data_IF_163524417774
#
_entry.id   IF_163524417774
#
_cell.length_a   1.000
_cell.length_b   1.000
_cell.length_c   1.000
_cell.angle_alpha   90.00
_cell.angle_beta   90.00
_cell.angle_gamma   90.00
#
_symmetry.space_group_name_H-M   'P 1'
#
loop_
_entity.id
_entity.type
_entity.pdbx_description
1 polymer ?
#
# COMPACT_ATOMS: atom_id res chain seq x y z
N UNK A 1 -21.74 -13.67 -11.84
CA UNK A 1 -20.65 -12.82 -12.31
C UNK A 1 -19.92 -13.69 -13.01
N UNK A 2 -18.80 -13.09 -13.75
CA UNK A 2 -17.57 -14.13 -14.20
C UNK A 2 -16.68 -14.60 -13.26
N UNK A 3 -17.20 -16.10 -12.90
CA UNK A 3 -16.16 -16.56 -11.56
C UNK A 3 -14.60 -16.09 -11.72
N UNK A 4 -14.25 -15.10 -13.04
CA UNK A 4 -12.63 -15.77 -13.46
C UNK A 4 -12.11 -14.27 -13.32
N UNK A 5 -12.99 -13.21 -14.14
CA UNK A 5 -12.66 -12.02 -14.53
C UNK A 5 -13.98 -11.27 -14.09
N UNK A 6 -14.08 -10.57 -12.72
CA UNK A 6 -15.02 -9.56 -12.15
C UNK A 6 -14.97 -8.48 -12.66
N UNK A 7 -13.77 -7.75 -12.79
CA UNK A 7 -14.15 -6.01 -13.33
C UNK A 7 -14.59 -6.82 -14.68
N UNK A 8 -14.76 -7.53 -15.73
CA UNK A 8 -15.28 -7.35 -17.05
C UNK A 8 -14.48 -6.39 -17.98
N UNK A 9 -13.53 -5.64 -17.96
CA UNK A 9 -13.06 -5.39 -19.09
C UNK A 9 -11.33 -5.17 -19.24
N UNK A 10 -11.20 -5.27 -20.41
CA UNK A 10 -9.56 -5.55 -21.23
C UNK A 10 -9.12 -4.25 -21.12
N UNK A 11 -7.88 -3.91 -20.23
CA UNK A 11 -6.69 -3.06 -20.04
C UNK A 11 -5.61 -3.89 -20.94
N UNK A 12 -4.94 -2.56 -21.82
CA UNK A 12 -4.45 -2.56 -22.91
C UNK A 12 -3.02 -3.24 -21.83
N UNK A 13 -1.86 -4.49 -22.18
CA UNK A 13 -0.36 -4.73 -21.35
C UNK A 13 0.07 -3.61 -21.89
N UNK A 14 0.96 -3.77 -20.48
CA UNK A 14 2.32 -2.76 -20.78
C UNK A 14 3.22 -3.28 -21.49
N UNK A 15 3.98 -2.41 -22.68
CA UNK A 15 4.85 -2.53 -23.10
C UNK A 15 6.59 -2.94 -22.44
N UNK A 16 7.05 -3.92 -22.27
CA UNK A 16 8.74 -3.18 -22.21
C UNK A 16 9.24 -2.05 -22.19
N UNK A 17 9.77 -1.72 -21.36
CA UNK A 17 10.64 -0.33 -21.13
C UNK A 17 12.21 -0.20 -21.93
N UNK A 18 12.34 -1.66 -22.28
CA UNK A 18 13.15 -2.24 -23.34
C UNK A 18 13.56 -2.27 -24.03
N UNK A 19 14.34 -2.72 -25.04
CA UNK A 19 13.91 -3.87 -25.97
C UNK A 19 14.48 -5.53 -25.41
N UNK A 20 13.48 -6.12 -25.47
CA UNK A 20 14.22 -7.70 -25.05
C UNK A 20 14.46 -8.47 -26.31
N UNK A 21 15.03 -8.98 -25.87
CA UNK A 21 15.37 -10.72 -26.49
C UNK A 21 14.48 -11.31 -27.42
N UNK A 22 14.18 -11.47 -28.76
CA UNK A 22 14.14 -12.58 -29.23
C UNK A 22 13.04 -13.46 -28.64
N UNK A 23 13.63 -14.44 -27.78
CA UNK A 23 13.29 -15.81 -26.89
C UNK A 23 12.25 -15.21 -26.07
N UNK A 24 12.64 -13.92 -24.95
CA UNK A 24 11.81 -13.41 -24.04
C UNK A 24 10.26 -13.15 -24.95
N UNK A 25 10.58 -12.47 -25.72
CA UNK A 25 9.39 -11.42 -26.64
C UNK A 25 8.11 -12.85 -26.58
N UNK A 26 8.80 -13.68 -27.38
CA UNK A 26 8.20 -15.04 -27.89
C UNK A 26 7.55 -15.47 -26.71
N UNK A 27 8.09 -15.80 -25.41
CA UNK A 27 7.21 -15.94 -24.05
C UNK A 27 6.54 -15.07 -23.18
N UNK A 28 7.02 -13.60 -23.74
CA UNK A 28 6.08 -13.05 -23.23
C UNK A 28 4.39 -12.53 -24.29
N UNK A 29 4.63 -13.27 -25.41
CA UNK A 29 3.18 -13.15 -26.27
C UNK A 29 2.50 -14.12 -25.99
N UNK A 30 3.49 -15.60 -25.52
CA UNK A 30 2.44 -16.65 -25.24
C UNK A 30 1.73 -16.60 -23.94
N UNK A 31 2.44 -15.80 -23.01
CA UNK A 31 2.01 -15.76 -21.78
C UNK A 31 0.39 -14.50 -21.61
N UNK A 32 0.72 -13.65 -22.32
CA UNK A 32 -0.27 -12.55 -22.85
C UNK A 32 -1.66 -13.35 -23.18
N UNK A 33 -1.21 -14.33 -24.25
CA UNK A 33 -2.31 -14.75 -25.03
C UNK A 33 -2.72 -15.85 -24.44
N UNK A 34 -2.41 -16.30 -23.38
CA UNK A 34 -2.87 -17.21 -22.29
C UNK A 34 -3.75 -16.43 -20.71
N UNK A 35 -2.93 -15.55 -20.04
CA UNK A 35 -3.13 -15.01 -19.27
C UNK A 35 -4.34 -13.66 -19.41
N UNK A 36 -3.88 -12.74 -20.52
CA UNK A 36 -5.06 -11.92 -21.13
C UNK A 36 -6.57 -11.85 -21.04
N UNK A 37 -6.79 -13.09 -21.76
CA UNK A 37 -8.21 -13.68 -22.30
C UNK A 37 -8.58 -14.21 -20.45
N UNK A 38 -7.75 -15.39 -19.96
CA UNK A 38 -8.53 -15.95 -18.68
C UNK A 38 -8.38 -14.76 -17.56
N UNK A 39 -7.05 -13.97 -17.21
CA UNK A 39 -7.16 -13.00 -15.94
C UNK A 39 -7.67 -11.63 -16.02
N UNK A 40 -7.54 -10.93 -17.58
CA UNK A 40 -7.48 -9.55 -17.82
C UNK A 40 -5.88 -9.28 -17.52
N UNK A 41 -5.03 -10.39 -17.78
CA UNK A 41 -3.46 -10.01 -17.59
C UNK A 41 -3.02 -8.70 -18.10
N UNK A 42 -2.58 -7.96 -17.42
CA UNK A 42 -1.75 -6.49 -17.96
C UNK A 42 -0.45 -6.81 -18.34
N UNK A 43 -0.04 -7.73 -18.42
CA UNK A 43 2.05 -7.99 -18.42
C UNK A 43 3.17 -7.40 -17.27
N UNK A 44 2.23 -7.06 -16.13
CA UNK A 44 3.10 -6.05 -15.13
C UNK A 44 4.17 -6.89 -14.87
N UNK A 45 4.73 -8.20 -15.55
CA UNK A 45 5.78 -9.08 -14.81
C UNK A 45 5.83 -9.07 -13.27
N UNK A 46 5.44 -9.02 -12.58
CA UNK A 46 4.62 -9.35 -10.78
C UNK A 46 3.78 -9.69 -10.91
N UNK A 47 3.85 -11.21 -11.22
CA UNK A 47 2.09 -11.76 -11.38
C UNK A 47 2.08 -12.20 -9.30
N UNK A 48 0.54 -12.11 -8.74
CA UNK A 48 0.53 -12.03 -7.52
C UNK A 48 -1.24 -12.85 -7.75
N UNK A 49 -1.42 -13.37 -8.38
CA UNK A 49 -2.74 -14.21 -8.75
C UNK A 49 -3.13 -15.68 -7.51
N UNK A 50 -1.96 -16.03 -7.27
CA UNK A 50 -2.01 -16.89 -5.78
C UNK A 50 -2.33 -16.43 -5.04
N UNK A 51 -1.95 -15.15 -4.50
CA UNK A 51 -2.24 -14.00 -3.19
C UNK A 51 -3.45 -13.46 -3.46
N UNK A 52 -3.77 -13.28 -4.35
CA UNK A 52 -5.09 -12.15 -4.56
C UNK A 52 -6.30 -12.78 -5.54
N UNK A 53 -6.62 -14.51 -5.07
CA UNK A 53 -7.57 -15.32 -5.34
C UNK A 53 -8.01 -15.63 -6.46
N UNK A 54 -6.95 -15.63 -7.09
CA UNK A 54 -6.77 -15.43 -9.04
C UNK A 54 -7.40 -14.91 -9.56
N UNK A 55 -7.40 -13.27 -8.87
CA UNK A 55 -8.12 -11.87 -9.76
C UNK A 55 -6.85 -11.41 -9.39
N UNK A 56 -6.54 -10.66 -10.92
CA UNK A 56 -5.47 -10.10 -11.43
C UNK A 56 -5.83 -8.51 -10.25
N UNK A 57 -4.78 -7.90 -9.84
CA UNK A 57 -5.05 -6.72 -8.49
C UNK A 57 -4.95 -5.60 -10.21
N UNK A 58 -3.91 -5.83 -10.84
CA UNK A 58 -4.06 -4.63 -12.06
C UNK A 58 -4.84 -4.34 -12.95
N UNK A 59 -5.87 -4.86 -12.54
CA UNK A 59 -7.55 -4.38 -13.02
C UNK A 59 -7.88 -2.88 -12.53
N UNK A 60 -7.28 -3.15 -10.57
CA UNK A 60 -7.73 -1.67 -10.28
C UNK A 60 -7.10 -0.42 -11.23
N UNK A 61 -7.98 0.64 -11.70
CA UNK A 61 -7.13 1.54 -12.19
C UNK A 61 -6.30 2.29 -11.14
N UNK A 62 -6.04 2.08 -9.76
CA UNK A 62 -4.81 2.95 -9.25
C UNK A 62 -4.02 1.70 -9.45
N UNK A 63 -3.86 0.42 -9.47
CA UNK A 63 -2.69 -0.46 -9.85
C UNK A 63 -2.58 -1.33 -8.22
N UNK A 64 -3.54 -0.65 -7.44
CA UNK A 64 -3.65 -1.23 -6.11
C UNK A 64 -3.04 -2.56 -5.73
N UNK A 65 -2.23 -2.70 -4.66
CA UNK A 65 -1.61 -4.16 -4.41
C UNK A 65 -2.05 -4.71 -3.00
N UNK A 66 -2.28 -4.06 -2.01
CA UNK A 66 -2.77 -4.09 -0.46
C UNK A 66 -4.01 -3.91 0.07
N UNK A 67 -5.43 -3.81 -0.77
CA UNK A 67 -6.46 -3.89 -0.46
C UNK A 67 -7.19 -2.82 -1.46
N UNK A 68 -8.75 -2.46 -1.40
CA UNK A 68 -9.29 -1.08 -1.88
C UNK A 68 -8.69 0.05 -1.40
N UNK A 69 -8.81 1.43 -2.07
CA UNK A 69 -8.29 2.48 -1.75
C UNK A 69 -9.64 3.39 -0.33
N UNK A 70 -10.34 2.67 -0.19
CA UNK A 70 -11.39 3.28 0.46
C UNK A 70 -12.98 3.98 -0.44
N UNK A 71 -12.60 4.32 -1.62
CA UNK A 71 -13.25 4.36 -2.79
C UNK A 71 -14.16 3.74 -3.16
N UNK A 72 -14.55 2.48 -2.29
CA UNK A 72 -15.79 1.39 -2.67
C UNK A 72 -17.25 1.51 -2.58
N UNK A 73 -17.70 1.83 -3.60
CA UNK A 73 -19.02 2.53 -3.44
C UNK A 73 -20.31 1.26 -2.75
N UNK A 74 -20.98 1.62 -1.82
CA UNK A 74 -21.68 0.94 -0.98
C UNK A 74 -22.41 -0.22 -1.55
N UNK A 75 -22.57 -0.39 -3.23
CA UNK A 75 -23.03 -1.23 -3.77
C UNK A 75 -21.72 -1.67 -4.60
N UNK A 76 -20.43 -2.08 -4.06
CA UNK A 76 -19.41 -2.54 -4.31
C UNK A 76 -19.00 -2.38 -5.61
N UNK A 77 -18.83 -1.06 -6.35
CA UNK A 77 -18.33 -0.37 -7.25
C UNK A 77 -16.84 -0.07 -6.96
N UNK A 78 -16.19 0.74 -7.99
CA UNK A 78 -15.37 1.61 -8.06
C UNK A 78 -15.93 3.05 -8.52
N UNK A 79 -14.93 3.54 -7.40
CA UNK A 79 -15.44 5.28 -7.81
C UNK A 79 -14.84 6.14 -9.01
N UNK A 80 -13.55 4.98 -9.34
CA UNK A 80 -12.74 6.15 -10.29
C UNK A 80 -13.42 5.30 -11.80
N UNK A 81 -13.68 4.18 -11.68
CA UNK A 81 -14.77 3.62 -13.10
C UNK A 81 -15.75 3.25 -12.50
N UNK A 82 -16.76 4.21 -12.65
CA UNK A 82 -18.43 3.02 -12.16
C UNK A 82 -19.07 1.62 -13.14
N UNK A 83 -18.21 1.92 -14.33
CA UNK A 83 -18.44 0.70 -15.31
C UNK A 83 -17.99 -0.51 -14.66
N UNK A 84 -17.37 -0.66 -13.46
CA UNK A 84 -16.44 -1.85 -12.95
C UNK A 84 -17.29 -1.81 -11.44
N UNK A 85 -17.08 -3.34 -10.87
CA UNK A 85 -16.56 -3.59 -9.97
C UNK A 85 -15.16 -3.70 -9.34
N UNK A 86 -15.66 -2.99 -8.07
CA UNK A 86 -14.29 -2.87 -7.10
C UNK A 86 -13.01 -4.34 -7.28
N UNK A 87 -12.07 -4.21 -8.20
CA UNK A 87 -11.05 -5.12 -7.82
C UNK A 87 -10.82 -6.35 -6.79
N UNK A 88 -10.49 -5.62 -5.15
CA UNK A 88 -10.41 -5.46 -4.42
C UNK A 88 -11.63 -5.97 -3.81
N UNK A 89 -12.50 -5.49 -3.85
CA UNK A 89 -13.92 -6.03 -3.57
C UNK A 89 -14.61 -7.15 -3.73
N UNK A 90 -14.03 -7.85 -4.76
CA UNK A 90 -14.32 -9.10 -5.39
C UNK A 90 -12.90 -10.45 -5.15
N UNK A 91 -11.76 -9.95 -5.28
CA UNK A 91 -10.69 -10.50 -3.87
C UNK A 91 -11.16 -11.22 -2.74
N UNK A 92 -11.28 -9.89 -2.23
CA UNK A 92 -12.05 -10.43 -0.62
C UNK A 92 -13.16 -11.55 -0.47
N UNK A 93 -14.46 -11.09 -1.57
CA UNK A 93 -14.99 -11.85 -1.61
C UNK A 93 -14.94 -13.56 -2.20
N UNK A 94 -14.18 -13.12 -3.26
CA UNK A 94 -12.96 -14.89 -3.77
C UNK A 94 -12.62 -15.11 -2.70
N UNK A 95 -11.63 -14.82 -2.00
CA UNK A 95 -10.79 -15.49 -0.73
C UNK A 95 -11.85 -15.56 0.44
N UNK A 96 -12.96 -15.13 0.52
CA UNK A 96 -13.69 -15.64 2.19
C UNK A 96 -14.51 -16.91 1.04
N UNK A 97 -14.87 -17.19 -0.05
CA UNK A 97 -15.50 -18.30 -0.60
C UNK A 97 -14.78 -19.42 -0.55
N UNK A 98 -13.48 -19.35 -0.84
CA UNK A 98 -12.23 -20.17 -1.23
C UNK A 98 -11.23 -21.01 0.13
N UNK A 99 -11.54 -19.37 1.34
CA UNK A 99 -10.62 -19.70 2.86
C UNK A 99 -9.07 -19.62 2.37
N UNK A 100 -9.38 -18.27 1.84
CA UNK A 100 -8.08 -18.06 1.36
C UNK A 100 -7.61 -16.86 1.74
N UNK A 101 -8.21 -16.22 3.12
CA UNK A 101 -8.44 -14.82 3.58
C UNK A 101 -6.66 -14.69 4.26
N UNK A 102 -5.98 -15.71 4.77
CA UNK A 102 -4.94 -15.45 5.49
C UNK A 102 -3.96 -15.07 4.25
N UNK A 103 -3.99 -15.33 3.24
CA UNK A 103 -3.35 -14.95 2.24
C UNK A 103 -3.01 -13.39 1.87
N UNK A 104 -4.34 -12.72 2.06
CA UNK A 104 -4.25 -11.44 1.93
C UNK A 104 -3.83 -10.53 3.08
N UNK A 105 -3.35 -11.31 3.86
CA UNK A 105 -2.57 -10.62 5.27
C UNK A 105 -0.89 -10.61 4.91
N UNK A 106 -0.50 -11.28 4.00
CA UNK A 106 0.75 -11.16 3.82
C UNK A 106 0.72 -9.59 3.14
N UNK A 107 1.84 -8.59 3.14
CA UNK A 107 2.26 -7.49 3.18
C UNK A 107 3.09 -7.55 1.52
N UNK A 108 2.32 -7.06 0.07
CA UNK A 108 3.24 -7.74 -1.19
C UNK A 108 3.59 -6.11 -1.43
N UNK A 109 5.10 -6.82 -1.94
CA UNK A 109 5.59 -5.56 -2.92
C UNK A 109 4.99 -4.43 -3.29
N UNK A 110 5.64 -3.02 -3.87
CA UNK A 110 5.57 -2.25 -4.71
C UNK A 110 5.18 -3.17 -6.18
N UNK A 111 4.83 -2.43 -7.48
CA UNK A 111 5.18 -2.79 -8.34
C UNK A 111 6.96 -2.61 -9.26
N UNK A 112 7.52 -3.50 -9.59
CA UNK A 112 8.79 -3.45 -9.99
C UNK A 112 8.81 -2.78 -11.67
N UNK A 113 8.51 -1.56 -11.74
CA UNK A 113 8.34 -1.17 -13.42
C UNK A 113 9.31 -1.86 -14.54
N UNK A 114 10.69 -2.26 -13.49
CA UNK A 114 11.20 -2.46 -14.27
C UNK A 114 11.11 -3.69 -15.56
N UNK A 115 10.08 -4.43 -15.06
CA UNK A 115 9.68 -6.20 -15.20
C UNK A 115 8.50 -5.92 -16.21
N UNK A 116 7.76 -4.28 -16.31
CA UNK A 116 6.86 -4.15 -17.06
C UNK A 116 6.86 -4.50 -18.30
N UNK A 117 5.82 -5.05 -18.65
CA UNK A 117 5.87 -6.10 -20.21
C UNK A 117 6.85 -7.11 -20.33
N UNK A 118 6.76 -7.68 -19.44
CA UNK A 118 7.80 -8.67 -19.06
C UNK A 118 6.88 -9.69 -18.88
N UNK A 119 7.22 -11.34 -19.12
CA UNK A 119 6.75 -12.70 -18.49
C UNK A 119 7.49 -13.21 -17.13
N UNK A 120 6.85 -13.55 -16.79
CA UNK A 120 6.59 -14.37 -15.37
C UNK A 120 7.15 -15.88 -15.30
N UNK A 121 6.83 -16.51 -16.43
CA UNK A 121 6.40 -17.89 -16.46
C UNK A 121 8.03 -18.25 -16.40
N UNK A 122 8.87 -17.76 -17.06
CA UNK A 122 10.32 -18.22 -16.99
C UNK A 122 11.02 -18.69 -15.26
N UNK A 123 10.82 -17.53 -14.86
CA UNK A 123 11.20 -17.67 -13.34
C UNK A 123 10.42 -18.55 -12.71
N UNK A 124 9.02 -19.00 -12.37
CA UNK A 124 8.20 -20.13 -12.06
C UNK A 124 9.08 -21.70 -12.53
N UNK A 125 9.33 -21.31 -13.96
CA UNK A 125 10.02 -22.62 -14.24
C UNK A 125 11.33 -22.90 -13.47
N UNK A 126 12.52 -22.11 -13.47
CA UNK A 126 13.48 -22.07 -13.27
C UNK A 126 13.77 -22.26 -11.28
N UNK A 127 12.54 -21.72 -10.61
CA UNK A 127 12.25 -21.74 -9.29
C UNK A 127 11.96 -23.17 -9.04
N UNK A 128 10.86 -24.06 -10.03
CA UNK A 128 10.48 -25.22 -9.55
C UNK A 128 11.61 -26.09 -9.85
N UNK A 129 12.59 -25.81 -11.43
CA UNK A 129 13.62 -26.41 -11.14
C UNK A 129 14.90 -26.43 -10.00
N UNK A 130 14.98 -25.22 -9.13
CA UNK A 130 15.94 -25.32 -8.11
C UNK A 130 15.00 -26.21 -7.02
N UNK A 131 13.52 -25.94 -6.62
CA UNK A 131 13.03 -26.80 -5.52
C UNK A 131 12.94 -28.51 -5.80
N UNK A 132 13.00 -28.75 -6.96
CA UNK A 132 12.97 -30.09 -7.69
C UNK A 132 11.34 -30.42 -7.99
N UNK A 133 11.57 -30.63 -9.53
CA UNK A 133 10.45 -30.83 -10.51
C UNK A 133 9.16 -32.03 -9.95
N UNK A 134 10.41 -33.04 -9.60
CA UNK A 134 9.59 -34.12 -8.85
C UNK A 134 8.91 -34.01 -7.84
N UNK A 135 9.34 -33.27 -6.68
CA UNK A 135 9.03 -32.68 -5.28
C UNK A 135 7.63 -31.96 -5.52
N UNK A 136 7.77 -30.98 -6.65
CA UNK A 136 6.40 -29.63 -6.40
C UNK A 136 5.58 -30.55 -7.80
N UNK A 137 5.90 -31.71 -8.88
CA UNK A 137 4.69 -32.18 -9.10
C UNK A 137 3.77 -33.28 -8.34
N UNK A 138 4.82 -33.92 -7.26
CA UNK A 138 4.19 -34.90 -6.07
C UNK A 138 3.42 -34.11 -5.19
N UNK A 139 4.06 -32.77 -4.90
CA UNK A 139 2.92 -32.00 -3.98
C UNK A 139 1.51 -31.57 -4.58
N UNK A 140 1.38 -31.27 -5.88
CA UNK A 140 -0.37 -31.88 -6.54
C UNK A 140 -1.11 -32.63 -6.11
N UNK A 141 -0.57 -33.89 -5.95
CA UNK A 141 -0.88 -35.27 -5.33
C UNK A 141 -1.14 -35.64 -3.81
N UNK A 142 -0.28 -34.67 -3.55
CA UNK A 142 -0.32 -35.04 -2.21
C UNK A 142 -1.71 -34.39 -1.36
N UNK A 143 -1.96 -35.26 -0.50
CA UNK A 143 -3.23 -34.99 0.10
C UNK A 143 -2.52 -33.94 1.66
N UNK A 144 -1.59 -34.12 1.94
CA UNK A 144 -1.10 -33.20 3.25
C UNK A 144 -1.30 -31.41 2.78
N UNK A 145 -1.69 -31.06 3.07
CA UNK A 145 -2.20 -29.16 3.02
C UNK A 145 -1.17 -28.67 3.35
N UNK A 146 -0.51 -28.68 4.40
CA UNK A 146 0.94 -28.24 4.68
C UNK A 146 2.21 -28.23 4.22
N UNK A 147 2.44 -29.66 3.82
CA UNK A 147 3.25 -30.48 2.77
C UNK A 147 3.15 -29.40 1.70
N UNK A 148 1.85 -29.18 0.79
CA UNK A 148 1.48 -28.69 -0.47
C UNK A 148 1.96 -27.08 -0.09
N UNK A 149 1.02 -26.32 1.03
CA UNK A 149 1.41 -25.11 1.40
C UNK A 149 3.19 -24.81 1.29
N UNK A 150 3.84 -25.58 1.81
CA UNK A 150 5.37 -25.32 1.89
C UNK A 150 5.84 -25.23 1.13
N UNK A 151 5.37 -26.47 -0.12
CA UNK A 151 6.20 -26.38 -1.30
C UNK A 151 5.89 -25.62 -2.43
N UNK A 152 4.66 -25.20 -2.04
CA UNK A 152 3.82 -24.35 -3.11
C UNK A 152 4.34 -22.70 -2.76
N UNK A 153 4.53 -22.05 -1.40
CA UNK A 153 5.47 -21.24 -0.76
C UNK A 153 6.53 -21.30 -1.47
N UNK A 154 7.34 -22.42 -1.33
CA UNK A 154 9.02 -22.10 -2.00
C UNK A 154 9.02 -21.48 -3.09
N UNK A 155 8.42 -21.96 -4.12
CA UNK A 155 8.37 -21.24 -5.46
C UNK A 155 7.82 -20.19 -5.51
N UNK A 156 6.12 -19.74 -5.32
CA UNK A 156 5.68 -18.83 -5.38
C UNK A 156 6.05 -17.00 -4.70
N UNK A 157 6.17 -17.89 -3.53
CA UNK A 157 6.73 -16.68 -2.02
C UNK A 157 7.88 -16.14 -2.89
N UNK A 158 9.06 -16.58 -3.31
CA UNK A 158 10.48 -16.47 -4.01
C UNK A 158 10.31 -15.95 -4.99
N UNK A 159 9.02 -16.55 -6.16
CA UNK A 159 9.20 -15.24 -7.52
C UNK A 159 8.37 -13.98 -7.52
N UNK A 160 7.58 -14.17 -6.42
CA UNK A 160 6.78 -12.90 -6.27
C UNK A 160 7.40 -11.48 -4.95
N UNK A 161 8.49 -11.89 -4.33
CA UNK A 161 9.32 -11.39 -3.41
C UNK A 161 10.66 -10.82 -4.01
N UNK A 162 10.51 -9.53 -4.12
CA UNK A 162 11.83 -9.41 -4.77
C UNK A 162 13.25 -9.28 -3.85
N UNK A 163 14.18 -9.42 -4.01
CA UNK A 163 15.39 -9.51 -2.81
C UNK A 163 15.11 -8.68 -1.80
N UNK A 164 14.72 -6.78 -2.52
CA UNK A 164 14.39 -6.07 -1.14
C UNK A 164 13.19 -5.78 -0.70
N UNK A 165 12.67 -6.62 -0.86
CA UNK A 165 11.36 -6.84 0.20
C UNK A 165 11.40 -8.08 0.89
N UNK A 166 11.10 -7.85 1.97
CA UNK A 166 10.51 -9.01 3.06
C UNK A 166 9.39 -9.05 3.71
N UNK A 167 8.24 -9.14 2.68
CA UNK A 167 6.70 -8.71 3.62
C UNK A 167 6.03 -10.11 4.05
N UNK A 168 5.35 -9.62 4.86
CA UNK A 168 5.08 -10.72 5.89
C UNK A 168 3.41 -10.66 5.86
N UNK A 169 2.95 -11.87 6.79
CA UNK A 169 1.51 -11.82 7.45
C UNK A 169 1.79 -11.40 8.95
N UNK A 170 3.07 -11.23 9.28
CA UNK A 170 3.38 -11.14 10.61
C UNK A 170 3.13 -9.47 11.52
N UNK A 171 3.04 -9.82 12.75
CA UNK A 171 2.40 -8.33 13.67
C UNK A 171 4.59 -7.97 14.38
N UNK A 172 4.47 -7.35 13.30
CA UNK A 172 5.59 -6.48 14.53
C UNK A 172 5.81 -5.63 15.19
N UNK A 173 5.95 -5.72 16.75
CA UNK A 173 5.98 -4.67 17.45
C UNK A 173 6.73 -3.46 17.12
N UNK A 174 6.59 -2.14 17.61
CA UNK A 174 7.43 -1.36 17.80
C UNK A 174 9.14 -1.17 18.37
N UNK A 175 10.37 -1.05 17.69
CA UNK A 175 11.49 -1.35 18.58
C UNK A 175 11.87 -0.47 19.43
N UNK A 176 10.99 0.42 19.85
CA UNK A 176 11.43 1.54 21.29
C UNK A 176 9.78 0.78 22.14
N UNK A 177 10.59 1.60 23.72
CA UNK A 177 9.52 1.47 24.44
C UNK A 177 9.15 2.47 25.07
N UNK A 178 9.29 3.48 25.13
CA UNK A 178 8.62 5.42 25.70
C UNK A 178 8.10 5.60 24.15
N UNK A 179 7.30 6.34 24.72
CA UNK A 179 6.53 6.95 23.71
C UNK A 179 7.21 7.86 23.06
N UNK A 180 7.16 8.01 21.66
CA UNK A 180 7.85 9.18 21.13
C UNK A 180 7.35 10.45 21.10
N UNK A 181 5.86 10.75 20.94
CA UNK A 181 4.88 11.68 20.62
C UNK A 181 4.33 11.69 22.25
N UNK A 182 3.17 12.73 22.52
CA UNK A 182 2.44 13.17 23.25
C UNK A 182 0.90 12.44 23.29
N UNK A 183 0.98 12.45 21.56
CA UNK A 183 -0.46 11.68 21.14
C UNK A 183 -0.12 10.20 21.43
N UNK A 184 0.93 9.73 21.04
CA UNK A 184 0.95 8.07 21.44
C UNK A 184 1.12 7.77 23.32
N UNK A 185 1.47 9.06 24.27
CA UNK A 185 1.68 8.61 25.16
C UNK A 185 0.26 8.53 25.69
N UNK A 186 -0.78 9.63 25.45
CA UNK A 186 -2.02 9.73 25.82
C UNK A 186 -2.94 8.50 25.17
N UNK A 187 -2.07 7.88 24.01
CA UNK A 187 -3.77 6.84 23.49
C UNK A 187 -2.73 5.32 24.63
N UNK A 188 -1.14 5.53 24.67
CA UNK A 188 -1.00 4.09 25.74
C UNK A 188 -1.67 4.21 27.27
N UNK A 189 -1.74 5.38 27.47
CA UNK A 189 -1.91 5.74 28.91
C UNK A 189 -3.83 5.29 28.64
N UNK A 190 -4.35 4.80 27.78
CA UNK A 190 -6.00 4.42 27.88
C UNK A 190 -6.65 6.11 27.81
N UNK A 191 -6.04 7.37 27.91
CA UNK A 191 -6.36 8.35 27.82
C UNK A 191 -7.62 8.83 26.58
N UNK A 192 -8.85 9.66 26.65
CA UNK A 192 -9.43 9.74 25.98
C UNK A 192 -8.56 10.67 25.11
N UNK A 193 -8.57 11.02 23.90
CA UNK A 193 -7.72 11.92 22.97
C UNK A 193 -8.42 11.99 21.89
N UNK A 194 -8.63 14.26 22.10
CA UNK A 194 -9.39 14.59 21.20
C UNK A 194 -8.15 15.51 19.98
N UNK A 195 -7.95 15.06 18.73
CA UNK A 195 -7.88 15.11 17.93
C UNK A 195 -8.01 16.01 16.77
N UNK A 196 -7.73 16.89 15.70
CA UNK A 196 -8.42 17.92 15.07
C UNK A 196 -7.94 17.43 13.75
N UNK A 197 -8.61 17.84 12.35
CA UNK A 197 -7.81 18.37 10.92
C UNK A 197 -7.42 19.52 11.02
N UNK A 198 -6.50 20.05 10.48
CA UNK A 198 -6.60 21.20 9.40
C UNK A 198 -5.76 21.62 8.19
N UNK A 199 -7.06 21.83 7.67
CA UNK A 199 -6.90 21.88 6.11
C UNK A 199 -5.63 23.30 5.69
N UNK A 200 -4.59 22.22 4.61
CA UNK A 200 -3.38 22.70 4.58
C UNK A 200 -4.35 24.36 4.12
N UNK A 201 -3.28 25.54 3.73
CA UNK A 201 -4.07 27.11 3.11
C UNK A 201 -3.37 26.97 1.53
N UNK A 202 -4.52 27.40 1.02
CA UNK A 202 -4.24 27.62 -0.36
C UNK A 202 -3.04 28.42 -1.45
N UNK A 203 -1.88 29.30 -0.27
CA UNK A 203 -1.50 30.44 -0.75
C UNK A 203 0.01 30.15 0.47
N UNK A 204 0.93 30.73 -0.04
CA UNK A 204 2.07 30.44 0.26
C UNK A 204 2.38 31.29 1.97
N UNK A 205 1.31 32.10 2.48
CA UNK A 205 1.05 32.89 3.58
C UNK A 205 0.76 32.13 4.38
N UNK A 206 1.52 31.97 5.68
CA UNK A 206 0.85 31.05 6.72
C UNK A 206 0.25 31.62 8.00
N UNK A 207 -0.30 33.47 7.81
CA UNK A 207 -0.94 33.89 8.94
C UNK A 207 -2.44 33.06 8.93
N UNK A 208 -3.00 32.50 7.97
CA UNK A 208 -4.71 31.63 8.19
C UNK A 208 -3.75 30.40 9.03
N UNK A 209 -3.36 29.63 8.69
CA UNK A 209 -2.82 28.33 9.01
C UNK A 209 -2.30 28.78 10.57
N UNK A 210 -1.69 29.84 11.00
CA UNK A 210 -1.00 30.23 12.30
C UNK A 210 -1.87 30.34 12.86
N UNK A 211 -2.86 31.43 12.77
CA UNK A 211 -4.44 31.24 13.68
C UNK A 211 -5.40 30.20 13.99
N UNK A 212 -5.14 29.50 12.99
CA UNK A 212 -6.14 27.92 13.02
C UNK A 212 -5.60 27.08 13.73
N UNK A 213 -4.31 27.08 14.33
CA UNK A 213 -3.49 26.58 14.76
C UNK A 213 -3.77 26.61 16.12
N UNK A 214 -3.71 27.89 15.92
CA UNK A 214 -3.69 28.57 17.58
C UNK A 214 -4.78 28.70 18.30
N UNK A 215 -6.17 28.64 17.93
CA UNK A 215 -7.42 28.36 18.02
C UNK A 215 -7.44 27.19 18.46
N UNK A 216 -7.09 26.17 18.15
CA UNK A 216 -7.47 24.62 18.27
C UNK A 216 -6.49 24.25 19.08
N UNK A 217 -4.82 24.65 19.39
CA UNK A 217 -4.07 23.87 19.64
C UNK A 217 -4.23 23.64 22.06
N UNK A 218 -4.97 25.09 22.17
CA UNK A 218 -5.26 23.98 23.71
C UNK A 218 -6.16 23.35 24.06
N UNK A 219 -7.08 23.09 22.89
CA UNK A 219 -8.31 22.05 22.97
C UNK A 219 -8.17 20.61 22.63
N UNK A 220 -7.04 20.51 22.07
CA UNK A 220 -6.24 19.03 20.85
C UNK A 220 -5.11 18.49 21.27
N UNK A 221 -5.02 17.33 21.21
CA UNK A 221 -3.43 16.68 21.75
C UNK A 221 -2.70 16.58 20.66
N UNK A 222 -2.92 16.38 19.13
CA UNK A 222 -2.66 16.52 18.08
C UNK A 222 -3.31 16.85 16.96
N UNK A 223 -2.82 17.41 15.58
CA UNK A 223 -3.03 18.29 14.21
C UNK A 223 -2.84 17.64 13.42
N UNK A 224 -4.03 16.93 12.72
CA UNK A 224 -3.42 15.97 11.74
C UNK A 224 -3.68 17.44 10.20
N UNK A 225 -2.61 17.29 9.35
CA UNK A 225 -2.63 18.04 8.23
C UNK A 225 -2.72 17.35 6.97
N UNK A 226 -3.53 17.23 6.11
CA UNK A 226 -4.31 16.62 5.23
C UNK A 226 -3.15 16.83 3.90
N UNK A 227 -2.80 15.85 3.13
CA UNK A 227 -1.90 15.74 1.97
C UNK A 227 -2.69 16.03 0.80
N UNK A 228 -2.53 17.12 0.38
CA UNK A 228 -3.41 17.58 -1.07
C UNK A 228 -5.06 16.10 -1.18
N UNK A 229 -5.55 16.89 -0.38
CA UNK A 229 -7.50 16.43 0.00
C UNK A 229 -7.98 16.36 -1.20
N UNK A 230 -8.51 15.74 -1.55
CA UNK A 230 -9.49 15.54 -2.78
C UNK A 230 -8.82 15.96 -4.03
N UNK A 231 -7.13 15.61 -4.19
CA UNK A 231 -6.09 15.65 -5.14
C UNK A 231 -6.26 17.54 -5.55
N UNK A 232 -6.55 17.98 -4.56
CA UNK A 232 -6.47 19.63 -4.70
C UNK A 232 -4.26 20.32 -4.01
N UNK A 233 -4.03 20.77 -5.13
CA UNK A 233 -2.62 21.40 -4.93
C UNK A 233 -2.55 22.29 -3.81
N UNK A 234 -2.18 22.31 -2.74
CA UNK A 234 -2.27 23.35 -1.32
C UNK A 234 -0.75 23.35 -0.73
N UNK A 235 -0.80 24.22 0.01
CA UNK A 235 1.03 24.17 1.15
C UNK A 235 0.76 22.43 1.42
N UNK A 236 2.01 21.64 1.23
CA UNK A 236 2.64 20.46 1.53
C UNK A 236 2.36 20.51 3.11
N UNK A 237 1.70 19.16 3.36
CA UNK A 237 1.36 18.18 5.00
C UNK A 237 2.44 18.60 5.59
N UNK A 238 3.87 18.27 5.03
CA UNK A 238 5.03 18.43 5.91
C UNK A 238 5.36 19.79 6.16
N UNK A 239 4.86 20.86 5.74
CA UNK A 239 5.30 22.52 5.37
C UNK A 239 4.40 22.75 6.80
N UNK A 240 3.15 22.16 6.57
CA UNK A 240 2.28 22.70 7.64
C UNK A 240 2.46 22.10 8.78
N UNK A 241 3.10 20.97 9.04
CA UNK A 241 3.83 20.58 10.20
C UNK A 241 4.92 21.30 11.03
N UNK A 242 5.82 21.44 10.18
CA UNK A 242 7.04 22.44 10.53
C UNK A 242 6.31 23.53 11.44
N UNK A 243 5.36 24.53 10.43
CA UNK A 243 4.45 25.77 11.25
C UNK A 243 4.25 25.29 12.63
N UNK A 244 3.16 24.07 12.53
CA UNK A 244 2.73 23.44 14.13
C UNK A 244 3.82 23.13 15.25
N UNK A 245 5.17 22.68 14.57
CA UNK A 245 6.25 22.51 15.46
C UNK A 245 6.53 23.97 16.24
N UNK A 246 7.08 25.09 15.02
CA UNK A 246 7.21 26.25 15.83
C UNK A 246 6.30 26.80 16.46
N UNK A 247 4.83 26.09 16.37
CA UNK A 247 4.00 27.10 17.46
C UNK A 247 3.87 26.45 18.78
N UNK A 248 4.57 25.33 19.04
CA UNK A 248 4.50 23.74 19.73
C UNK A 248 3.34 23.32 19.86
N UNK A 249 2.33 22.88 18.86
CA UNK A 249 1.69 22.32 18.50
C UNK A 249 2.15 21.08 17.93
N UNK A 250 1.15 19.81 18.32
CA UNK A 250 2.05 18.56 18.32
C UNK A 250 1.09 18.18 16.33
N UNK A 251 1.78 17.91 15.29
CA UNK A 251 1.17 17.81 14.03
C UNK A 251 1.21 16.09 13.71
N UNK A 252 0.44 15.33 12.97
CA UNK A 252 0.44 14.37 12.40
C UNK A 252 0.25 14.97 10.98
N UNK A 253 1.48 13.92 10.36
CA UNK A 253 1.75 14.26 8.99
C UNK A 253 0.82 13.73 8.13
N UNK A 254 -0.11 13.89 7.56
CA UNK A 254 -0.77 12.84 6.54
C UNK A 254 0.34 12.95 5.08
N UNK A 255 0.29 11.68 4.70
CA UNK A 255 1.26 11.24 3.49
C UNK A 255 0.08 10.67 2.25
N UNK A 256 0.25 10.86 1.38
CA UNK A 256 -0.70 10.26 0.46
C UNK A 256 0.07 9.53 -0.79
N UNK A 257 -0.32 8.64 -0.82
CA UNK A 257 0.62 7.50 -1.85
C UNK A 257 0.28 7.74 -3.22
N UNK A 258 -0.92 8.53 -3.51
CA UNK A 258 -1.38 9.13 -4.85
C UNK A 258 0.23 10.11 -5.35
N UNK A 259 0.82 10.89 -4.61
CA UNK A 259 1.77 11.42 -4.97
C UNK A 259 3.03 11.74 -4.87
N UNK A 260 3.30 10.33 -4.10
CA UNK A 260 4.36 9.74 -3.39
C UNK A 260 5.23 8.76 -4.10
N UNK A 261 6.55 8.65 -4.10
CA UNK A 261 6.78 7.62 -4.46
C UNK A 261 8.03 7.53 -3.58
N UNK A 262 8.51 5.99 -3.79
CA UNK A 262 9.25 5.38 -2.39
C UNK A 262 10.48 5.94 -2.44
N UNK A 263 11.02 7.10 -3.30
CA UNK A 263 11.87 7.75 -3.22
C UNK A 263 11.55 9.12 -1.93
N UNK A 264 10.40 9.96 -2.59
CA UNK A 264 9.88 10.98 -1.70
C UNK A 264 9.25 10.53 -0.52
N UNK A 265 8.96 9.69 -0.55
CA UNK A 265 8.54 8.61 1.20
C UNK A 265 9.56 8.85 2.01
N UNK A 266 10.38 8.46 1.75
CA UNK A 266 11.58 7.97 2.61
C UNK A 266 12.93 9.51 2.91
N UNK A 267 12.76 10.48 1.77
CA UNK A 267 13.07 11.51 2.00
C UNK A 267 12.07 12.48 2.88
N UNK A 268 10.51 12.54 2.91
CA UNK A 268 10.09 13.64 3.44
C UNK A 268 9.86 12.64 4.97
N UNK A 269 9.86 11.88 4.86
CA UNK A 269 10.26 10.94 6.14
C UNK A 269 11.82 11.73 6.99
N UNK A 270 12.64 11.09 6.26
CA UNK A 270 14.12 11.99 7.06
C UNK A 270 13.97 13.61 7.31
N UNK A 271 13.50 14.19 6.50
CA UNK A 271 13.09 15.69 6.81
C UNK A 271 12.13 15.72 8.22
N UNK A 272 11.17 15.15 8.29
CA UNK A 272 9.99 15.35 9.05
C UNK A 272 10.90 14.69 10.54
N UNK A 273 11.57 13.74 10.35
CA UNK A 273 12.35 13.33 11.09
C UNK A 273 13.34 15.00 12.24
N UNK A 274 13.69 15.32 11.47
CA UNK A 274 14.59 16.77 11.21
C UNK A 274 13.82 17.81 11.52
N UNK A 275 12.49 18.17 11.27
CA UNK A 275 11.40 19.39 11.91
C UNK A 275 10.94 18.97 13.09
N UNK A 276 10.98 17.42 13.91
CA UNK A 276 10.61 17.08 15.40
C UNK A 276 9.47 16.43 14.84
N UNK A 277 9.04 16.15 14.21
CA UNK A 277 7.84 15.63 13.59
C UNK A 277 7.99 13.96 14.02
N UNK A 278 6.82 13.94 15.03
CA UNK A 278 6.77 12.04 15.26
C UNK A 278 5.55 11.22 14.76
N UNK A 279 4.43 11.99 14.75
CA UNK A 279 3.14 11.27 13.62
C UNK A 279 3.20 11.48 12.84
N UNK A 280 2.75 10.35 12.03
CA UNK A 280 2.63 9.89 10.55
C UNK A 280 1.47 9.18 9.96
N UNK A 281 0.42 10.10 9.30
CA UNK A 281 -0.74 9.32 9.06
C UNK A 281 -0.41 8.12 7.65
N UNK A 282 -0.78 7.81 6.85
CA UNK A 282 -0.51 6.44 5.85
C UNK A 282 -1.81 6.51 5.28
N UNK A 283 -1.50 7.47 3.70
CA UNK A 283 -3.11 7.01 3.07
C UNK A 283 -3.14 6.72 1.52
N UNK A 284 -3.65 6.02 1.32
CA UNK A 284 -3.72 5.74 0.16
C UNK A 284 -3.73 7.18 -1.03
N UNK A 285 -4.50 7.59 -0.51
CA UNK A 285 -5.31 8.84 -1.28
C UNK A 285 -6.40 9.26 -2.12
N UNK A 286 -7.00 9.83 -2.97
CA UNK A 286 -8.02 10.18 -3.85
C UNK A 286 -7.60 9.67 -4.81
N UNK A 287 -8.21 9.92 -5.98
CA UNK A 287 -8.07 9.67 -7.16
C UNK A 287 -7.60 10.90 -7.81
N UNK A 288 -6.75 11.13 -8.85
CA UNK A 288 -6.81 12.51 -9.20
C UNK A 288 -7.70 13.18 -9.87
N UNK A 289 -8.85 11.83 -10.59
CA UNK A 289 -10.17 12.17 -11.18
C UNK A 289 -11.00 12.65 -10.29
N UNK A 290 -11.04 12.64 -9.12
CA UNK A 290 -12.12 13.67 -7.92
C UNK A 290 -11.42 15.06 -7.96
N UNK A 291 -10.34 15.43 -8.36
CA UNK A 291 -9.70 16.67 -8.47
C UNK A 291 -10.04 17.76 -9.69
N UNK A 292 -10.08 18.73 -9.49
CA UNK A 292 -10.22 19.76 -10.79
C UNK A 292 -8.90 19.88 -11.62
N UNK A 293 -9.57 19.71 -13.06
CA UNK A 293 -8.66 19.88 -14.43
C UNK A 293 -7.73 21.37 -14.08
N UNK A 294 -6.54 21.23 -14.69
CA UNK A 294 -5.48 19.74 -15.21
C UNK A 294 -5.31 19.24 -14.02
N UNK A 295 -5.56 17.49 -14.42
CA UNK A 295 -4.96 16.48 -13.14
C UNK A 295 -3.69 15.66 -13.43
N UNK A 296 -3.09 15.00 -12.66
CA UNK A 296 -1.97 14.21 -12.95
C UNK A 296 -2.20 13.05 -13.29
N UNK A 297 -3.02 12.38 -13.48
CA UNK A 297 -3.46 10.91 -13.95
C UNK A 297 -2.63 10.32 -14.46
N UNK A 298 -1.68 10.07 -13.86
CA UNK A 298 -0.63 8.71 -14.22
C UNK A 298 -1.44 7.55 -13.70
N UNK A 299 -2.48 7.15 -13.41
CA UNK A 299 -3.17 5.98 -13.07
C UNK A 299 -3.27 5.12 -12.34
N UNK A 300 -1.59 4.75 -12.14
CA UNK A 300 -1.26 3.73 -11.52
C UNK A 300 -0.31 4.58 -10.40
N UNK A 301 -0.51 4.23 -8.94
CA UNK A 301 0.35 4.31 -7.95
C UNK A 301 1.77 3.85 -7.44
N UNK A 302 3.26 4.61 -7.35
CA UNK A 302 4.09 3.24 -6.98
C UNK A 302 4.24 2.58 -6.07
N UNK A 303 3.07 2.97 -4.91
CA UNK A 303 3.02 2.85 -3.45
C UNK A 303 1.49 3.04 -3.21
N UNK A 304 1.03 1.82 -1.76
CA UNK A 304 -0.32 1.90 -1.22
C UNK A 304 -0.22 2.14 0.51
N UNK A 305 -0.42 3.01 1.21
CA UNK A 305 -0.96 2.85 2.50
C UNK A 305 -0.56 1.70 3.69
N UNK A 306 -0.35 0.31 2.99
CA UNK A 306 0.39 -0.62 3.09
C UNK A 306 1.51 -0.77 3.51
N UNK A 307 1.99 -0.36 2.16
CA UNK A 307 3.47 -0.52 1.62
C UNK A 307 4.53 0.65 2.24
N UNK A 308 3.53 1.57 2.82
CA UNK A 308 4.57 3.03 3.11
C UNK A 308 4.52 2.82 4.60
N UNK A 309 3.68 2.11 5.37
CA UNK A 309 3.95 1.54 6.54
C UNK A 309 5.40 0.68 7.07
N UNK A 310 4.81 -0.40 6.05
CA UNK A 310 6.06 -1.19 6.01
C UNK A 310 7.47 -0.70 5.90
N UNK A 311 7.43 0.90 4.80
CA UNK A 311 8.36 1.20 4.54
C UNK A 311 9.26 2.02 5.70
N UNK A 312 8.13 2.57 6.28
CA UNK A 312 8.48 3.93 7.08
C UNK A 312 8.75 2.93 8.80
N UNK A 313 8.08 1.63 9.19
CA UNK A 313 8.50 0.93 9.92
C UNK A 313 9.76 0.21 9.76
N UNK A 314 10.37 -0.15 8.70
CA UNK A 314 11.79 -0.35 9.05
C UNK A 314 12.90 0.57 9.28
N UNK A 315 12.57 1.62 8.70
CA UNK A 315 13.28 3.06 8.76
C UNK A 315 13.12 3.50 9.97
N UNK A 316 12.48 3.47 10.92
CA UNK A 316 12.31 3.23 12.30
C UNK A 316 12.86 2.51 12.91
N UNK A 317 12.60 1.46 12.71
CA UNK A 317 13.32 0.04 13.83
C UNK A 317 14.47 -0.67 13.50
N UNK A 318 14.98 -0.67 11.87
CA UNK A 318 15.90 -1.40 11.82
C UNK A 318 17.30 -0.24 11.47
N UNK A 319 16.66 1.06 10.92
CA UNK A 319 17.60 2.05 10.85
C UNK A 319 18.03 1.88 9.68
N UNK A 320 17.68 1.24 8.03
CA UNK A 320 17.72 1.43 7.03
C UNK A 320 16.73 2.11 6.12
N UNK A 321 16.96 2.74 4.72
CA UNK A 321 16.81 2.89 3.42
C UNK A 321 16.02 1.70 3.04
N UNK A 322 14.96 1.67 1.88
CA UNK A 322 14.23 0.34 1.14
C UNK A 322 15.58 -0.48 0.26
N UNK A 323 16.57 0.65 0.02
CA UNK A 323 17.66 0.15 -0.68
C UNK A 323 18.98 -0.97 -0.03
N UNK A 324 18.69 -0.56 1.38
CA UNK A 324 19.57 -1.46 2.71
C UNK A 324 20.71 -0.51 3.03
N UNK A 325 20.61 0.76 2.24
CA UNK A 325 21.79 1.50 3.11
C UNK A 325 21.31 1.83 4.43
N UNK A 326 22.10 1.65 5.71
CA UNK A 326 22.41 2.40 7.09
C UNK A 326 22.26 3.46 7.23
N UNK A 327 20.70 3.71 8.13
CA UNK A 327 20.92 5.49 8.87
C UNK A 327 22.05 5.78 9.97
N UNK A 328 22.40 6.51 9.90
CA UNK A 328 23.53 6.72 11.55
C UNK A 328 22.86 7.12 12.77
N UNK A 329 21.36 8.11 12.21
CA UNK A 329 20.34 8.42 13.06
C UNK A 329 19.19 8.58 12.56
N UNK A 330 18.54 6.88 12.78
CA UNK A 330 17.19 6.66 12.40
C UNK A 330 15.76 7.43 12.67
N UNK A 331 14.69 7.76 12.25
CA UNK A 331 14.27 8.88 12.80
C UNK A 331 13.07 8.12 14.00
N UNK A 332 12.10 8.29 14.88
CA UNK A 332 11.62 7.71 15.84
C UNK A 332 10.07 8.16 15.57
N UNK A 333 9.01 7.31 15.20
CA UNK A 333 7.97 7.25 14.56
C UNK A 333 6.75 7.09 15.25
N UNK A 334 5.72 7.36 15.73
CA UNK A 334 4.06 6.75 15.61
C UNK A 334 3.55 6.82 14.52
N UNK A 335 3.11 5.52 13.82
CA UNK A 335 2.65 5.38 12.58
C UNK A 335 1.28 5.07 12.37
N UNK A 336 0.53 5.57 11.78
CA UNK A 336 -1.17 5.55 11.93
C UNK A 336 -1.44 4.75 10.73
N UNK A 337 -2.53 4.70 10.09
CA UNK A 337 -3.27 4.39 9.46
C UNK A 337 -4.67 5.08 9.17
N UNK A 338 -5.37 5.14 7.69
CA UNK A 338 -6.99 5.42 7.44
C UNK A 338 -7.82 4.16 7.89
N UNK A 339 -8.74 3.80 8.36
CA UNK A 339 -10.10 2.85 7.96
C UNK A 339 -10.65 3.63 7.28
N UNK A 340 -12.07 2.28 6.91
CA UNK A 340 -13.06 2.92 6.09
C UNK A 340 -14.34 2.24 6.92
N UNK A 341 -14.34 1.83 7.95
CA UNK A 341 -15.22 0.88 8.66
C UNK A 341 -16.61 0.61 7.53
N UNK A 342 -17.43 1.57 6.90
CA UNK A 342 -18.36 1.47 6.49
C UNK A 342 -18.47 1.43 4.39
N UNK A 343 -16.89 0.71 4.19
CA UNK A 343 -16.83 1.24 2.63
C UNK A 343 -16.81 -0.68 2.08
N UNK A 344 -16.72 -1.34 3.34
CA UNK A 344 -16.64 -2.88 2.91
C UNK A 344 -17.54 -3.38 4.16
N UNK A 345 -17.70 -4.78 3.91
CA UNK A 345 -18.50 -5.85 4.85
C UNK A 345 -17.02 -5.45 5.73
N UNK A 346 -17.58 -5.49 7.21
CA UNK A 346 -16.59 -4.93 8.24
C UNK A 346 -15.70 -5.91 8.79
N UNK A 347 -15.75 -7.53 8.50
CA UNK A 347 -15.06 -8.61 8.38
C UNK A 347 -13.84 -8.48 7.24
N UNK A 348 -14.56 -7.94 6.12
CA UNK A 348 -13.49 -7.69 5.22
C UNK A 348 -12.34 -6.66 5.49
N UNK A 349 -12.76 -5.60 5.74
CA UNK A 349 -12.21 -4.31 6.69
C UNK A 349 -11.18 -4.67 7.34
N UNK A 350 -11.67 -5.49 8.43
CA UNK A 350 -11.09 -6.09 9.64
C UNK A 350 -9.37 -6.80 9.32
N UNK A 351 -9.90 -7.30 8.10
CA UNK A 351 -8.58 -7.93 7.40
C UNK A 351 -7.25 -7.19 7.18
N UNK A 352 -8.08 -5.67 5.96
CA UNK A 352 -7.04 -5.05 5.72
C UNK A 352 -6.50 -4.31 7.18
N UNK A 353 -7.34 -4.04 7.99
CA UNK A 353 -6.65 -3.00 9.19
C UNK A 353 -5.85 -4.43 9.86
N UNK A 354 -5.73 -5.09 9.95
CA UNK A 354 -4.95 -6.38 10.48
C UNK A 354 -3.68 -6.18 9.82
N UNK A 355 -3.76 -6.25 8.03
CA UNK A 355 -2.71 -5.97 7.51
C UNK A 355 -1.69 -4.65 7.67
N UNK A 356 -2.70 -3.62 7.48
CA UNK A 356 -1.93 -2.29 8.71
C UNK A 356 -1.45 -2.25 9.62
N UNK A 357 -1.47 -3.02 10.53
CA UNK A 357 -0.85 -3.49 11.90
C UNK A 357 -0.12 -4.21 11.45
N UNK A 358 0.12 -5.09 11.30
CA UNK A 358 1.37 -6.26 10.23
C UNK A 358 2.19 -5.32 9.54
N UNK A 359 1.49 -4.46 9.07
CA UNK A 359 2.85 -3.48 8.15
C UNK A 359 3.42 -2.29 8.90
N UNK A 360 2.90 -2.14 10.39
CA UNK A 360 3.69 -1.34 11.10
C UNK A 360 2.63 0.06 11.60
N UNK A 361 1.66 -0.04 11.57
CA UNK A 361 0.31 0.66 12.22
C UNK A 361 -0.03 0.57 13.25
N UNK A 362 0.08 1.46 14.31
CA UNK A 362 0.15 1.85 15.66
C UNK A 362 -1.37 2.17 16.16
N UNK A 363 -1.80 3.57 15.62
CA UNK A 363 -3.02 4.19 15.62
C UNK A 363 -3.57 4.07 13.82
N UNK A 364 -5.45 4.02 14.29
CA UNK A 364 -5.76 4.21 13.24
C UNK A 364 -7.10 5.76 13.33
N UNK A 365 -7.17 6.26 12.37
CA UNK A 365 -8.34 7.58 11.93
C UNK A 365 -9.26 6.93 11.19
N UNK A 366 -10.90 6.82 11.52
CA UNK A 366 -11.41 6.67 10.80
C UNK A 366 -12.26 7.12 9.99
#
# INVERSE_FOLDING_TARGET
MSGIKPARRWQPPFYPFKRESFGKRFREKIEIIVKGPVWGCRMCGNCLLQETAFICCMECPKGLRNGPCGGVTPDGHCYVDPTRRCVWHAIYFRARKTGREDTLLEVLPPLDWSRAGTETWADVFNQIGKVGAGRFIGSLFSRDKELKKQVWNSVFKTVRQPVWWNGDSEYHAAAYKEPVSELEKSLREGRFVVATEVTPPLSADSGKLKNDIELVRPYVKAINFTDASSAIPKMSALACCKVAVDLNAEPVFQIAARDSTRISLQADAIGAGQFGIKNILCVTGDSPVVGPPPSSDMNINDLDSVQMLWILRRMRDEGIYLDGRKMKHPPSYFLGAATTPFALDPELQAIRDQKKVNAGAQFFQT
#
